data_IF_565094977143
#
_entry.id   IF_565094977143
#
_cell.length_a   1.000
_cell.length_b   1.000
_cell.length_c   1.000
_cell.angle_alpha   90.00
_cell.angle_beta   90.00
_cell.angle_gamma   90.00
#
_symmetry.space_group_name_H-M   'P 1'
#
loop_
_entity.id
_entity.type
_entity.pdbx_description
1 polymer ?
#
# COMPACT_ATOMS: atom_id res chain seq x y z
N UNK A 1 -55.71 32.88 4.01
CA UNK A 1 -54.85 34.14 2.79
C UNK A 1 -55.65 32.64 1.36
N UNK A 2 -56.84 33.97 0.47
CA UNK A 2 -57.23 33.71 -0.48
C UNK A 2 -56.06 33.53 -1.74
N UNK A 3 -56.01 32.74 -2.78
CA UNK A 3 -55.06 32.40 -3.60
C UNK A 3 -55.21 31.13 -4.27
N UNK A 4 -54.42 30.99 -5.84
CA UNK A 4 -53.92 29.92 -6.20
C UNK A 4 -52.90 29.73 -5.99
N UNK A 5 -52.78 28.07 -5.59
CA UNK A 5 -51.73 28.10 -5.11
C UNK A 5 -51.15 26.40 -6.59
N UNK A 6 -49.81 26.56 -6.46
CA UNK A 6 -49.25 25.26 -6.45
C UNK A 6 -48.78 23.86 -6.49
N UNK A 7 -49.04 23.04 -6.46
CA UNK A 7 -48.30 22.22 -5.67
C UNK A 7 -47.07 21.07 -5.99
N UNK A 8 -45.94 21.15 -5.20
CA UNK A 8 -44.60 20.19 -5.27
C UNK A 8 -45.03 18.89 -4.58
N UNK A 9 -45.28 17.69 -4.74
CA UNK A 9 -44.98 16.95 -4.04
C UNK A 9 -44.13 15.90 -3.95
N UNK A 10 -43.23 15.41 -3.53
CA UNK A 10 -42.39 13.95 -3.72
C UNK A 10 -41.55 13.22 -2.57
N UNK A 11 -41.91 12.35 -2.74
CA UNK A 11 -41.30 11.13 -1.76
C UNK A 11 -40.17 10.59 -1.59
N UNK A 12 -39.00 11.33 -1.01
CA UNK A 12 -37.59 10.54 -0.81
C UNK A 12 -37.58 9.39 -0.34
N UNK A 13 -36.87 8.79 -1.86
CA UNK A 13 -36.11 7.05 -1.60
C UNK A 13 -37.60 6.12 -1.62
N UNK A 14 -38.17 6.83 -2.74
CA UNK A 14 -39.33 5.91 -3.21
C UNK A 14 -39.79 6.01 -4.41
N UNK A 15 -40.41 4.81 -5.18
CA UNK A 15 -40.87 4.85 -6.72
C UNK A 15 -42.10 5.21 -7.03
N UNK A 16 -42.17 6.61 -6.64
CA UNK A 16 -43.19 7.41 -6.86
C UNK A 16 -42.90 8.57 -7.34
N UNK A 17 -43.18 8.65 -8.69
CA UNK A 17 -43.32 10.08 -9.50
C UNK A 17 -43.42 11.67 -8.87
N UNK A 18 -42.45 12.15 -8.91
CA UNK A 18 -42.85 13.45 -8.03
C UNK A 18 -42.98 14.16 -9.18
N UNK A 19 -44.63 14.54 -8.44
CA UNK A 19 -45.74 15.75 -9.28
C UNK A 19 -45.65 17.03 -9.08
N UNK A 20 -45.83 17.67 -9.78
CA UNK A 20 -45.75 19.06 -10.03
C UNK A 20 -47.12 19.29 -10.94
N UNK A 21 -47.84 19.93 -9.78
CA UNK A 21 -48.82 20.36 -10.38
C UNK A 21 -49.60 21.88 -10.55
N UNK A 22 -49.12 22.63 -11.78
CA UNK A 22 -49.75 24.31 -11.50
C UNK A 22 -51.06 25.02 -11.27
N UNK A 23 -51.27 25.43 -10.73
CA UNK A 23 -52.43 26.13 -10.00
C UNK A 23 -53.81 25.12 -9.62
N UNK A 24 -52.92 23.87 -8.82
CA UNK A 24 -53.35 22.48 -8.33
C UNK A 24 -54.87 22.86 -7.53
N UNK A 25 -55.01 24.06 -6.38
CA UNK A 25 -56.09 24.18 -5.92
C UNK A 25 -56.39 25.89 -5.54
N UNK A 26 -57.98 26.19 -5.50
CA UNK A 26 -57.84 28.04 -5.20
C UNK A 26 -58.68 28.07 -3.12
N UNK A 27 -57.63 28.33 -2.88
CA UNK A 27 -58.12 28.71 -1.10
C UNK A 27 -59.27 29.74 -1.43
N UNK A 28 -60.56 29.91 -1.06
CA UNK A 28 -61.72 30.51 -0.52
C UNK A 28 -62.02 29.84 0.52
N UNK A 29 -61.46 30.94 1.76
CA UNK A 29 -61.99 30.75 3.18
C UNK A 29 -61.62 29.58 3.83
N UNK A 30 -60.60 29.42 4.19
CA UNK A 30 -59.99 27.99 5.05
C UNK A 30 -59.81 26.98 5.01
N UNK A 31 -58.22 26.36 5.23
CA UNK A 31 -58.13 25.10 5.33
C UNK A 31 -58.93 23.72 4.31
N UNK A 32 -58.23 23.64 3.27
CA UNK A 32 -58.45 22.65 2.66
C UNK A 32 -57.04 21.42 2.73
N UNK A 33 -57.89 19.96 3.29
CA UNK A 33 -57.20 19.39 3.36
C UNK A 33 -56.93 18.46 1.99
N UNK A 34 -56.39 18.42 1.17
CA UNK A 34 -55.81 18.10 0.04
C UNK A 34 -55.61 16.66 0.17
N UNK A 35 -56.12 15.43 -0.67
CA UNK A 35 -55.01 14.12 -0.69
C UNK A 35 -54.81 14.06 -1.75
N UNK A 36 -53.23 13.50 -1.77
CA UNK A 36 -52.82 13.50 -2.76
C UNK A 36 -52.89 12.25 -3.21
N UNK A 37 -52.89 11.79 -4.32
CA UNK A 37 -52.90 10.44 -4.99
C UNK A 37 -52.16 9.88 -5.50
N UNK A 38 -50.85 9.29 -5.22
CA UNK A 38 -49.57 9.24 -6.42
C UNK A 38 -50.36 7.41 -7.09
N UNK A 39 -51.14 7.80 -8.09
CA UNK A 39 -51.51 6.82 -8.97
C UNK A 39 -50.35 6.71 -9.88
N UNK A 40 -49.32 5.42 -10.10
CA UNK A 40 -48.84 5.23 -11.09
C UNK A 40 -49.01 3.95 -11.85
N UNK A 41 -49.99 3.53 -12.58
CA UNK A 41 -49.97 2.08 -13.06
C UNK A 41 -49.25 1.61 -14.26
N UNK A 42 -48.58 3.10 -14.99
CA UNK A 42 -47.49 3.38 -16.00
C UNK A 42 -46.43 4.43 -15.90
N UNK A 43 -45.93 4.53 -14.59
CA UNK A 43 -45.19 5.73 -13.65
C UNK A 43 -44.34 4.77 -14.42
N UNK A 44 -42.71 5.14 -15.06
CA UNK A 44 -41.70 4.84 -15.10
C UNK A 44 -40.94 4.69 -14.40
N UNK A 45 -40.24 3.36 -13.98
CA UNK A 45 -39.56 2.75 -13.45
C UNK A 45 -38.03 3.64 -12.97
N UNK A 46 -37.45 4.22 -11.55
CA UNK A 46 -36.52 4.92 -11.53
C UNK A 46 -35.23 4.08 -11.62
N UNK A 47 -34.21 4.81 -11.97
CA UNK A 47 -33.19 4.04 -12.06
C UNK A 47 -32.31 3.15 -10.78
N UNK A 48 -32.06 2.16 -11.23
CA UNK A 48 -31.64 1.34 -10.23
C UNK A 48 -29.63 0.84 -9.95
N UNK A 49 -29.15 1.98 -8.76
CA UNK A 49 -27.69 1.76 -8.51
C UNK A 49 -27.45 0.34 -8.38
N UNK A 50 -26.89 -0.41 -9.01
CA UNK A 50 -26.29 -1.69 -9.35
C UNK A 50 -25.59 -2.13 -8.36
N UNK A 51 -24.00 -1.11 -8.50
CA UNK A 51 -22.87 -1.26 -7.61
C UNK A 51 -22.39 0.05 -7.51
N UNK A 52 -21.67 0.52 -6.31
CA UNK A 52 -20.93 1.35 -5.70
C UNK A 52 -20.21 0.69 -5.37
N UNK A 53 -18.42 0.84 -5.57
CA UNK A 53 -17.01 0.08 -5.15
C UNK A 53 -15.89 0.93 -5.27
N UNK A 54 -15.38 0.57 -4.63
CA UNK A 54 -13.82 1.06 -4.69
C UNK A 54 -12.98 0.78 -6.05
N UNK A 55 -12.59 1.70 -6.69
CA UNK A 55 -11.62 1.71 -8.29
C UNK A 55 -10.20 0.84 -7.84
N UNK A 56 -10.30 -0.30 -8.12
CA UNK A 56 -9.00 -1.07 -8.07
C UNK A 56 -7.54 -0.32 -8.78
N UNK A 57 -6.77 -0.76 -7.92
CA UNK A 57 -5.08 -0.16 -8.05
C UNK A 57 -5.41 1.15 -8.54
N UNK A 58 -5.69 2.49 -7.39
CA UNK A 58 -5.63 3.32 -7.60
C UNK A 58 -5.15 4.25 -6.08
N UNK A 59 -5.24 5.45 -6.35
CA UNK A 59 -4.73 6.18 -5.02
C UNK A 59 -5.83 6.53 -4.04
N UNK A 60 -6.53 5.53 -4.44
CA UNK A 60 -8.12 6.48 -3.57
C UNK A 60 -8.55 7.33 -4.11
N UNK A 61 -9.69 7.98 -3.32
CA UNK A 61 -10.83 9.24 -3.43
C UNK A 61 -11.67 8.72 -5.01
N UNK A 62 -12.00 7.81 -4.79
CA UNK A 62 -12.89 7.60 -6.30
C UNK A 62 -13.71 6.09 -6.04
N UNK A 63 -14.54 6.05 -6.41
CA UNK A 63 -15.52 4.79 -6.61
C UNK A 63 -15.98 4.80 -8.01
N UNK A 64 -16.29 3.61 -8.32
CA UNK A 64 -17.05 2.98 -9.45
C UNK A 64 -18.58 3.10 -9.31
N UNK A 65 -19.38 3.81 -9.59
CA UNK A 65 -20.95 4.02 -9.94
C UNK A 65 -21.22 3.27 -10.94
N UNK A 66 -22.22 2.55 -10.61
CA UNK A 66 -22.97 1.97 -11.81
C UNK A 66 -24.56 1.60 -11.69
N UNK A 67 -25.53 1.67 -13.16
CA UNK A 67 -26.89 1.63 -12.86
C UNK A 67 -27.39 1.05 -13.80
N UNK A 68 -28.46 1.21 -13.56
CA UNK A 68 -29.40 0.16 -14.76
C UNK A 68 -30.47 1.48 -15.05
N UNK A 69 -31.00 1.44 -16.11
CA UNK A 69 -31.94 2.61 -16.31
C UNK A 69 -33.35 2.61 -15.83
N UNK A 70 -33.77 1.52 -15.62
CA UNK A 70 -35.21 1.43 -14.86
C UNK A 70 -36.37 0.88 -15.95
N UNK A 71 -36.62 2.12 -16.92
CA UNK A 71 -37.78 1.89 -17.63
C UNK A 71 -37.35 1.54 -19.20
N UNK A 72 -37.41 0.55 -19.90
CA UNK A 72 -36.82 0.35 -21.17
C UNK A 72 -37.57 0.82 -22.48
N UNK A 73 -38.31 2.02 -21.97
CA UNK A 73 -38.85 3.10 -22.91
C UNK A 73 -37.75 4.72 -22.56
N UNK A 74 -36.80 5.01 -22.08
CA UNK A 74 -36.42 6.01 -21.58
C UNK A 74 -35.51 6.91 -22.20
N UNK A 75 -35.53 6.21 -23.57
CA UNK A 75 -34.88 7.19 -24.32
C UNK A 75 -35.63 8.46 -25.38
N UNK A 76 -37.25 8.13 -24.95
CA UNK A 76 -38.17 8.44 -24.95
C UNK A 76 -38.83 9.87 -24.28
N UNK A 77 -38.17 9.38 -22.84
CA UNK A 77 -38.24 9.90 -21.42
C UNK A 77 -37.61 10.48 -20.57
N UNK A 78 -36.12 10.15 -20.86
CA UNK A 78 -35.30 10.40 -19.84
C UNK A 78 -33.82 10.64 -21.05
N UNK A 79 -34.15 12.55 -20.98
CA UNK A 79 -32.65 12.84 -21.82
C UNK A 79 -31.06 12.82 -21.53
N UNK A 80 -31.33 12.84 -19.76
CA UNK A 80 -30.17 12.74 -18.78
C UNK A 80 -30.17 11.83 -17.53
N UNK A 81 -29.19 11.75 -17.16
CA UNK A 81 -28.70 11.14 -15.91
C UNK A 81 -27.89 12.50 -15.00
N UNK A 82 -28.22 12.79 -14.04
CA UNK A 82 -27.79 13.58 -12.61
C UNK A 82 -26.67 12.83 -11.49
N UNK A 83 -26.32 12.32 -10.86
CA UNK A 83 -25.31 11.68 -10.45
C UNK A 83 -24.91 13.20 -9.12
N UNK A 84 -25.24 12.27 -8.15
CA UNK A 84 -25.27 12.99 -6.75
C UNK A 84 -24.67 12.69 -5.99
N UNK A 85 -23.40 13.51 -5.00
CA UNK A 85 -23.10 12.85 -3.83
C UNK A 85 -23.63 13.75 -2.47
N UNK A 86 -24.05 13.16 -1.31
CA UNK A 86 -24.46 13.91 -0.02
C UNK A 86 -23.14 13.88 0.38
N UNK A 87 -22.87 15.43 1.36
CA UNK A 87 -22.06 16.32 1.76
C UNK A 87 -22.67 16.22 2.81
N UNK A 88 -22.93 17.53 3.14
CA UNK A 88 -24.33 18.20 4.03
C UNK A 88 -25.26 18.35 3.33
N UNK A 89 -25.89 18.47 1.83
CA UNK A 89 -26.79 18.25 1.23
C UNK A 89 -26.04 17.51 0.25
N UNK A 90 -27.49 17.13 -1.28
CA UNK A 90 -26.85 17.03 -1.97
C UNK A 90 -26.17 17.90 -3.24
N UNK A 91 -25.25 17.36 -3.62
CA UNK A 91 -24.15 18.07 -4.53
C UNK A 91 -24.13 17.44 -5.82
N UNK A 92 -24.35 18.24 -6.52
CA UNK A 92 -24.37 17.69 -8.00
C UNK A 92 -22.66 17.76 -8.45
N UNK A 93 -22.53 16.48 -9.24
CA UNK A 93 -21.42 15.91 -9.43
C UNK A 93 -21.22 15.59 -10.76
N UNK A 94 -21.74 15.33 -11.78
CA UNK A 94 -22.03 15.27 -13.08
C UNK A 94 -23.65 14.76 -13.45
N UNK A 95 -23.52 14.69 -15.06
CA UNK A 95 -24.55 14.70 -15.91
C UNK A 95 -24.06 13.57 -16.85
N UNK A 96 -24.79 13.01 -17.52
CA UNK A 96 -24.77 11.85 -18.54
C UNK A 96 -25.91 11.62 -18.86
N UNK A 97 -25.51 12.12 -20.60
CA UNK A 97 -26.78 12.01 -21.65
C UNK A 97 -27.42 10.53 -21.48
N UNK A 98 -28.37 9.93 -21.74
CA UNK A 98 -29.09 9.13 -22.05
C UNK A 98 -28.46 8.31 -23.63
N UNK A 99 -28.05 7.42 -23.83
CA UNK A 99 -27.61 6.35 -24.52
C UNK A 99 -27.90 5.45 -25.22
N UNK A 100 -28.83 5.16 -24.54
CA UNK A 100 -29.85 3.74 -24.42
C UNK A 100 -28.90 2.36 -24.34
N UNK A 101 -28.14 2.79 -22.98
CA UNK A 101 -27.64 1.42 -22.77
C UNK A 101 -28.03 0.46 -21.55
N UNK A 102 -27.51 -0.48 -21.41
CA UNK A 102 -28.53 -1.18 -20.62
C UNK A 102 -27.91 -1.06 -19.10
N UNK A 103 -26.70 -0.94 -19.29
CA UNK A 103 -26.10 0.04 -17.92
C UNK A 103 -25.18 0.87 -18.09
N UNK A 104 -24.94 1.78 -17.35
CA UNK A 104 -24.39 3.11 -17.02
C UNK A 104 -23.68 3.03 -15.96
N UNK A 105 -21.93 3.44 -16.18
CA UNK A 105 -20.58 3.61 -15.30
C UNK A 105 -20.30 4.50 -15.26
N UNK A 106 -19.89 5.30 -14.14
CA UNK A 106 -18.44 6.38 -14.03
C UNK A 106 -17.95 6.14 -13.05
N UNK A 107 -16.73 6.62 -12.92
CA UNK A 107 -16.36 6.99 -11.71
C UNK A 107 -16.60 8.45 -10.74
N UNK A 108 -16.82 8.26 -9.64
CA UNK A 108 -17.15 9.61 -8.74
C UNK A 108 -16.13 9.87 -7.83
N UNK A 109 -15.96 10.97 -7.69
CA UNK A 109 -14.73 11.42 -6.41
C UNK A 109 -15.77 11.30 -5.28
N UNK A 110 -14.99 10.64 -4.18
CA UNK A 110 -15.32 10.51 -2.67
C UNK A 110 -14.58 11.76 -1.89
N UNK A 111 -15.28 12.48 -0.72
CA UNK A 111 -14.45 13.14 0.25
C UNK A 111 -13.15 12.84 0.61
N UNK A 112 -13.10 11.49 0.77
CA UNK A 112 -11.78 11.12 1.69
C UNK A 112 -12.06 9.12 1.43
N UNK A 113 -11.15 8.74 1.94
CA UNK A 113 -10.62 7.40 1.69
C UNK A 113 -10.79 7.14 3.20
N UNK A 114 -11.35 5.83 2.98
CA UNK A 114 -11.27 4.97 4.12
C UNK A 114 -10.08 4.30 4.36
N UNK A 115 -9.27 4.40 5.72
CA UNK A 115 -7.79 3.98 5.93
C UNK A 115 -7.90 2.89 7.54
N UNK A 116 -6.79 2.37 7.95
CA UNK A 116 -6.90 1.54 9.34
C UNK A 116 -7.47 2.31 10.28
N UNK A 117 -7.38 3.57 10.38
CA UNK A 117 -8.20 4.23 11.10
C UNK A 117 -9.52 4.54 11.78
N UNK A 118 -10.60 4.01 10.45
CA UNK A 118 -11.52 4.38 10.46
C UNK A 118 -12.42 4.03 8.88
N UNK A 119 -13.57 4.16 8.56
CA UNK A 119 -14.54 3.87 7.26
C UNK A 119 -14.53 5.39 7.44
N UNK A 120 -14.46 5.72 6.11
CA UNK A 120 -15.38 7.24 5.15
C UNK A 120 -15.80 6.74 3.80
N UNK A 121 -17.89 7.09 4.63
CA UNK A 121 -18.56 6.49 3.55
C UNK A 121 -18.88 7.58 2.84
N UNK A 122 -19.25 7.85 1.74
CA UNK A 122 -19.75 8.51 -0.02
C UNK A 122 -20.64 8.34 0.08
N UNK A 123 -21.79 8.51 -0.10
CA UNK A 123 -23.54 8.37 -0.34
C UNK A 123 -23.63 9.14 -1.60
N UNK A 124 -24.20 8.31 -3.07
CA UNK A 124 -24.17 8.43 -3.85
C UNK A 124 -26.01 8.41 -4.15
N UNK A 125 -26.44 9.13 -4.93
CA UNK A 125 -28.09 8.89 -5.99
C UNK A 125 -28.43 9.16 -7.55
N UNK A 126 -28.85 8.22 -8.23
CA UNK A 126 -28.94 8.49 -9.61
C UNK A 126 -30.43 9.58 -9.96
N UNK A 127 -30.21 10.43 -10.75
CA UNK A 127 -31.49 11.20 -10.94
C UNK A 127 -31.72 11.19 -12.57
N UNK A 128 -32.96 10.40 -12.67
CA UNK A 128 -32.80 10.02 -14.33
C UNK A 128 -34.06 11.44 -14.21
N UNK A 129 -33.63 12.42 -15.34
CA UNK A 129 -34.36 13.66 -16.05
C UNK A 129 -35.31 13.44 -17.02
N UNK A 130 -36.58 13.68 -16.86
CA UNK A 130 -37.53 14.16 -18.09
C UNK A 130 -37.30 15.09 -18.95
N UNK A 131 -38.54 15.00 -20.22
CA UNK A 131 -38.28 16.50 -21.29
C UNK A 131 -39.14 17.19 -20.51
N UNK A 132 -40.17 16.88 -19.36
CA UNK A 132 -40.44 17.62 -18.57
C UNK A 132 -39.51 18.12 -17.30
N UNK A 133 -39.00 19.03 -17.27
CA UNK A 133 -37.93 19.58 -16.35
C UNK A 133 -38.70 19.51 -14.75
N UNK A 134 -39.76 19.23 -14.39
CA UNK A 134 -40.34 18.77 -13.33
C UNK A 134 -40.97 17.96 -13.00
N UNK A 135 -40.47 16.75 -13.91
CA UNK A 135 -40.56 15.44 -13.58
C UNK A 135 -39.26 14.69 -13.36
N UNK A 136 -38.66 14.15 -12.29
CA UNK A 136 -37.63 13.81 -12.34
C UNK A 136 -37.59 11.78 -11.46
N UNK A 137 -36.98 10.89 -11.55
CA UNK A 137 -36.60 9.75 -10.91
C UNK A 137 -35.72 9.42 -10.41
N UNK A 138 -35.77 9.99 -8.94
CA UNK A 138 -34.32 9.54 -8.06
C UNK A 138 -34.37 8.10 -7.78
N UNK A 139 -33.07 7.44 -7.84
CA UNK A 139 -32.57 6.02 -6.98
C UNK A 139 -32.86 5.95 -5.81
N UNK A 140 -32.77 4.60 -5.53
CA UNK A 140 -32.34 4.46 -3.64
C UNK A 140 -30.95 4.93 -3.71
N UNK A 141 -30.45 6.15 -2.76
CA UNK A 141 -29.32 6.17 -2.63
C UNK A 141 -28.31 5.21 -2.24
N UNK A 142 -27.29 4.81 -2.90
CA UNK A 142 -26.44 3.73 -1.99
C UNK A 142 -25.03 4.33 -1.83
N UNK A 143 -24.37 3.73 -0.67
CA UNK A 143 -23.03 4.04 0.31
C UNK A 143 -22.03 3.07 0.16
N UNK A 144 -21.02 3.47 0.03
CA UNK A 144 -19.68 2.72 -0.15
C UNK A 144 -18.56 3.62 0.72
N UNK A 145 -17.36 3.26 0.41
CA UNK A 145 -16.01 3.63 0.69
C UNK A 145 -14.76 3.60 -0.56
N UNK A 146 -14.09 4.90 -0.65
CA UNK A 146 -12.95 4.77 -1.13
C UNK A 146 -11.76 4.04 -0.01
N UNK A 147 -11.22 3.26 -0.81
CA UNK A 147 -9.36 3.17 -0.32
C UNK A 147 -8.54 3.13 -1.17
N UNK A 148 -6.95 3.86 -0.83
CA UNK A 148 -6.17 3.78 -1.56
C UNK A 148 -5.13 2.23 -1.41
N UNK A 149 -5.22 1.79 -2.55
CA UNK A 149 -5.02 0.41 -2.76
C UNK A 149 -3.87 0.50 -3.71
N UNK A 150 -2.84 1.28 -4.01
CA UNK A 150 -1.38 1.26 -4.37
C UNK A 150 -0.44 1.77 -3.25
N UNK A 151 0.43 0.90 -3.08
CA UNK A 151 1.49 0.62 -2.27
C UNK A 151 2.54 1.36 -2.60
N UNK A 152 3.40 2.15 -1.64
CA UNK A 152 4.77 3.03 -1.82
C UNK A 152 5.54 1.97 -2.42
N UNK A 153 6.45 2.23 -3.69
CA UNK A 153 7.81 1.50 -3.90
C UNK A 153 8.45 1.01 -2.92
N UNK A 154 9.05 0.27 -3.04
CA UNK A 154 10.15 -0.68 -1.90
C UNK A 154 11.27 0.34 -2.23
N UNK A 155 11.54 0.86 -0.80
CA UNK A 155 13.40 1.78 -0.57
C UNK A 155 14.19 0.48 -1.07
N UNK A 156 15.19 1.65 -2.02
CA UNK A 156 15.90 0.78 -2.47
C UNK A 156 17.41 1.46 -1.99
N UNK A 157 18.57 0.37 -2.27
CA UNK A 157 20.03 1.00 -2.01
C UNK A 157 20.21 1.12 -0.14
N UNK A 158 19.55 0.38 0.87
CA UNK A 158 19.66 0.62 1.82
C UNK A 158 21.13 0.19 2.63
N UNK A 159 22.00 1.37 2.70
CA UNK A 159 23.35 1.04 3.53
C UNK A 159 23.43 1.18 4.96
N UNK A 160 24.35 1.03 5.70
CA UNK A 160 24.43 0.97 6.55
C UNK A 160 26.25 1.46 7.49
N UNK A 161 26.52 2.12 7.95
CA UNK A 161 27.53 2.47 8.62
C UNK A 161 28.20 2.27 9.90
N UNK A 162 29.06 2.05 10.52
CA UNK A 162 29.19 2.36 11.95
C UNK A 162 30.58 3.39 11.96
N UNK A 163 29.76 4.36 12.54
CA UNK A 163 31.55 5.08 13.07
C UNK A 163 31.65 5.34 14.77
N UNK A 164 31.73 3.93 15.19
CA UNK A 164 32.24 3.84 16.67
C UNK A 164 31.28 4.00 17.72
N UNK A 165 30.36 4.62 17.59
CA UNK A 165 28.96 5.28 18.60
C UNK A 165 27.80 5.18 18.13
N UNK A 166 27.51 5.45 16.64
CA UNK A 166 26.21 5.54 15.92
C UNK A 166 26.22 4.98 14.81
N UNK A 167 25.61 4.11 14.32
CA UNK A 167 25.00 3.39 13.42
C UNK A 167 24.00 4.57 11.94
N UNK A 168 25.08 5.21 11.32
CA UNK A 168 24.57 5.94 10.28
C UNK A 168 23.81 4.86 8.95
N UNK A 169 21.96 5.41 8.87
CA UNK A 169 21.38 4.94 7.88
C UNK A 169 21.56 5.28 6.12
N UNK A 170 21.33 5.24 5.08
CA UNK A 170 20.99 5.54 4.48
C UNK A 170 20.23 5.12 3.06
N UNK A 171 19.41 5.55 2.53
CA UNK A 171 18.51 5.21 1.46
C UNK A 171 18.28 5.73 0.40
N UNK A 172 17.94 5.41 -0.29
CA UNK A 172 17.08 5.98 -1.54
C UNK A 172 15.84 6.83 -1.76
N UNK A 173 15.89 7.69 -1.44
CA UNK A 173 13.99 8.51 -1.23
C UNK A 173 13.07 7.65 -2.03
N UNK A 174 11.74 7.57 -1.48
CA UNK A 174 10.57 7.15 -2.24
C UNK A 174 9.97 8.14 -3.54
N UNK A 175 10.16 7.60 -4.25
CA UNK A 175 9.09 8.55 -5.66
C UNK A 175 7.26 8.39 -5.56
N UNK A 176 6.76 8.01 -4.65
CA UNK A 176 5.41 8.39 -4.30
C UNK A 176 5.63 9.56 -3.93
N UNK A 177 4.42 9.70 -4.22
CA UNK A 177 3.62 11.08 -4.38
C UNK A 177 3.17 11.26 -2.91
N UNK A 178 2.57 10.55 -2.36
CA UNK A 178 1.73 10.28 -1.46
C UNK A 178 2.66 9.81 -0.06
N UNK A 179 4.17 9.65 -0.41
CA UNK A 179 4.60 9.20 1.42
C UNK A 179 4.45 9.97 2.40
N UNK A 180 4.07 9.05 3.63
CA UNK A 180 4.18 9.28 4.66
C UNK A 180 5.56 9.27 5.70
N UNK A 181 5.84 8.40 5.51
CA UNK A 181 6.96 7.93 6.03
C UNK A 181 8.04 6.87 6.15
N UNK A 182 9.00 6.30 6.29
CA UNK A 182 9.71 5.47 6.53
C UNK A 182 9.51 4.60 8.44
N UNK A 183 9.42 3.11 8.12
CA UNK A 183 9.33 2.64 9.17
C UNK A 183 10.82 1.78 8.91
N UNK A 184 11.69 1.99 9.66
CA UNK A 184 13.05 1.60 9.80
C UNK A 184 12.86 0.44 11.08
N UNK A 185 13.34 -0.95 10.61
CA UNK A 185 13.24 -1.81 11.70
C UNK A 185 14.49 -2.14 11.85
N UNK A 186 15.02 -2.41 13.04
CA UNK A 186 16.23 -2.85 13.86
C UNK A 186 16.29 -4.16 14.63
N UNK A 187 16.92 -5.61 13.96
CA UNK A 187 16.94 -6.55 14.55
C UNK A 187 18.19 -6.97 15.41
N UNK A 188 18.63 -7.29 16.64
CA UNK A 188 19.74 -7.95 16.99
C UNK A 188 19.54 -9.55 16.83
N UNK A 189 20.30 -9.70 15.66
CA UNK A 189 20.20 -11.28 15.45
C UNK A 189 20.79 -12.70 16.15
N UNK A 190 22.01 -11.71 17.20
CA UNK A 190 22.18 -12.87 17.70
C UNK A 190 21.54 -13.09 19.93
N UNK A 191 20.75 -12.37 19.32
CA UNK A 191 19.61 -12.09 20.59
C UNK A 191 18.39 -12.31 20.44
N UNK A 192 18.05 -12.43 19.26
CA UNK A 192 17.06 -12.38 18.86
C UNK A 192 15.83 -11.38 19.28
N UNK A 193 14.30 -12.30 19.25
CA UNK A 193 13.48 -11.03 19.68
C UNK A 193 12.81 -10.60 18.25
N UNK A 194 11.71 -9.36 18.92
CA UNK A 194 11.01 -8.93 17.40
C UNK A 194 12.23 -7.64 17.15
N UNK A 195 11.82 -7.14 16.30
CA UNK A 195 12.58 -5.70 15.42
C UNK A 195 12.19 -4.82 16.46
N UNK A 196 12.92 -3.64 16.43
CA UNK A 196 12.33 -2.28 16.99
C UNK A 196 12.44 -1.62 15.37
N UNK A 197 11.23 -0.85 15.67
CA UNK A 197 10.43 0.39 14.68
C UNK A 197 10.64 1.60 15.26
N UNK A 198 11.84 2.76 14.12
CA UNK A 198 11.69 3.61 14.28
C UNK A 198 11.04 4.27 13.09
N UNK A 199 10.23 5.31 13.27
CA UNK A 199 9.45 6.14 12.43
C UNK A 199 9.88 7.35 11.97
N UNK A 200 10.50 7.73 10.57
CA UNK A 200 11.24 8.56 10.47
C UNK A 200 10.60 9.25 8.86
N UNK A 201 10.50 10.74 8.69
CA UNK A 201 10.51 11.25 7.74
C UNK A 201 11.39 11.77 6.57
N UNK A 202 12.74 10.82 6.60
CA UNK A 202 13.93 11.26 6.20
C UNK A 202 14.68 9.87 5.20
N UNK A 203 15.16 10.28 4.58
CA UNK A 203 15.65 8.90 3.58
C UNK A 203 17.29 8.46 4.46
N UNK A 204 17.29 9.24 5.50
CA UNK A 204 18.45 8.74 6.18
C UNK A 204 18.15 8.82 7.96
N UNK A 205 18.88 8.04 8.91
CA UNK A 205 19.02 7.75 10.16
C UNK A 205 20.17 7.35 10.86
N UNK A 206 20.03 8.54 11.67
CA UNK A 206 21.63 7.67 12.75
C UNK A 206 20.71 7.07 14.20
N UNK A 207 21.00 5.92 14.40
CA UNK A 207 21.00 5.21 15.17
C UNK A 207 21.77 5.37 16.23
N UNK A 208 21.58 5.30 17.72
CA UNK A 208 22.51 4.84 18.99
C UNK A 208 22.21 3.60 19.64
N UNK A 209 22.79 2.72 19.04
CA UNK A 209 22.53 1.47 19.71
C UNK A 209 23.29 1.26 20.65
N UNK A 210 22.86 1.69 22.39
CA UNK A 210 23.92 1.43 23.15
C UNK A 210 24.18 -0.13 23.41
N UNK A 211 24.29 -0.96 22.39
CA UNK A 211 24.36 -2.54 22.63
C UNK A 211 25.39 -3.31 21.93
N UNK A 212 26.39 -4.15 22.09
CA UNK A 212 26.96 -4.99 21.31
C UNK A 212 26.39 -6.08 20.51
N UNK A 213 26.56 -6.41 19.60
CA UNK A 213 25.68 -7.46 18.80
C UNK A 213 26.18 -6.97 16.97
N UNK A 214 25.37 -8.20 16.53
CA UNK A 214 25.26 -8.26 15.09
C UNK A 214 23.59 -7.71 14.83
N UNK A 215 23.63 -6.39 14.21
CA UNK A 215 21.85 -6.04 13.89
C UNK A 215 21.92 -6.05 12.45
N UNK A 216 20.74 -6.20 12.55
CA UNK A 216 20.14 -6.41 11.22
C UNK A 216 18.78 -4.98 10.85
N UNK A 217 19.35 -3.89 9.77
CA UNK A 217 18.52 -3.40 9.27
C UNK A 217 17.48 -3.40 7.89
N UNK A 218 16.59 -3.36 7.83
CA UNK A 218 15.56 -2.75 6.69
C UNK A 218 14.81 -1.55 6.84
N UNK A 219 14.37 -1.25 5.94
CA UNK A 219 13.23 -0.52 5.92
C UNK A 219 12.02 -0.39 4.60
N UNK A 220 10.84 0.32 5.22
CA UNK A 220 9.60 0.15 4.37
C UNK A 220 9.20 1.64 4.12
N UNK A 221 8.45 2.11 3.26
CA UNK A 221 8.03 2.71 3.01
C UNK A 221 6.71 3.07 3.25
N UNK A 222 5.68 4.22 3.88
CA UNK A 222 4.36 4.07 4.08
C UNK A 222 3.72 4.94 3.70
N UNK A 223 2.88 5.07 3.08
CA UNK A 223 1.92 6.24 2.41
C UNK A 223 1.14 6.99 3.64
N UNK A 224 0.50 8.51 3.05
CA UNK A 224 -0.98 8.86 4.05
C UNK A 224 -1.33 7.97 4.35
N UNK A 225 -1.85 6.69 3.66
CA UNK A 225 -3.26 6.20 3.96
C UNK A 225 -2.91 4.86 4.77
N UNK A 226 -1.50 4.69 4.87
CA UNK A 226 -1.21 3.67 5.66
C UNK A 226 -0.58 2.47 4.82
N UNK A 227 -0.81 2.35 3.58
CA UNK A 227 0.06 1.30 3.16
C UNK A 227 1.23 1.39 3.29
N UNK A 228 2.00 -0.01 3.81
CA UNK A 228 3.51 -0.18 3.66
C UNK A 228 3.98 -1.05 3.19
N UNK A 229 5.07 -0.58 2.26
CA UNK A 229 5.41 -1.30 0.83
C UNK A 229 6.32 -2.84 1.49
N UNK A 230 6.80 -3.88 1.12
CA UNK A 230 7.39 -4.70 1.11
C UNK A 230 8.99 -3.79 1.47
N UNK A 231 9.90 -4.69 2.35
CA UNK A 231 10.79 -4.06 3.18
C UNK A 231 12.45 -4.51 1.43
N UNK A 232 13.06 -3.39 1.88
CA UNK A 232 14.45 -3.08 1.58
C UNK A 232 15.04 -4.40 1.46
N UNK A 233 16.46 -3.92 0.61
CA UNK A 233 17.75 -4.93 1.47
C UNK A 233 17.74 -4.64 2.81
N UNK A 234 18.31 -5.68 3.13
CA UNK A 234 19.32 -5.46 4.65
C UNK A 234 20.10 -5.38 4.83
N UNK A 235 20.76 -4.30 5.94
CA UNK A 235 21.65 -4.22 5.54
C UNK A 235 22.18 -4.42 7.37
N UNK A 236 23.72 -4.93 7.54
CA UNK A 236 23.90 -5.28 8.58
C UNK A 236 25.62 -5.08 9.33
N UNK A 237 25.07 -4.74 10.56
CA UNK A 237 25.91 -3.79 11.16
C UNK A 237 26.30 -4.63 12.87
N UNK A 238 27.83 -5.18 12.79
CA UNK A 238 28.30 -5.44 14.01
C UNK A 238 28.69 -4.39 15.17
N UNK A 239 27.80 -4.12 16.16
CA UNK A 239 28.46 -3.04 16.74
C UNK A 239 29.47 -3.64 18.47
N UNK A 240 30.27 -2.97 18.55
CA UNK A 240 31.36 -2.99 19.62
C UNK A 240 31.18 -4.21 20.33
N UNK A 241 32.61 -5.02 19.92
CA UNK A 241 33.20 -5.83 20.87
C UNK A 241 33.52 -4.36 21.39
N UNK A 242 33.52 -4.47 23.10
CA UNK A 242 34.25 -4.06 23.94
C UNK A 242 35.78 -4.55 23.64
N UNK A 243 36.48 -3.72 23.41
CA UNK A 243 37.90 -4.36 23.47
C UNK A 243 38.06 -5.74 24.53
N UNK A 244 37.72 -6.38 24.33
CA UNK A 244 37.61 -7.87 25.67
C UNK A 244 36.57 -8.98 25.47
N UNK A 245 35.43 -8.53 24.57
CA UNK A 245 34.65 -9.72 24.31
C UNK A 245 35.23 -10.67 23.41
N UNK A 246 36.46 -11.52 23.51
CA UNK A 246 36.63 -12.39 22.85
C UNK A 246 35.17 -13.82 22.99
N UNK A 247 34.88 -13.90 21.37
CA UNK A 247 34.24 -15.28 21.02
C UNK A 247 35.12 -16.50 21.67
N UNK A 248 34.21 -17.41 22.63
CA UNK A 248 34.65 -18.44 23.40
C UNK A 248 35.32 -19.85 21.74
N UNK A 249 34.36 -19.74 20.90
CA UNK A 249 34.60 -20.68 20.08
C UNK A 249 34.98 -20.18 18.75
N UNK A 250 35.53 -20.93 17.87
CA UNK A 250 35.65 -20.36 16.68
C UNK A 250 34.08 -21.28 15.57
N UNK A 251 33.29 -19.93 14.95
CA UNK A 251 32.34 -20.79 14.38
C UNK A 251 32.37 -19.67 13.04
N UNK A 252 31.84 -20.94 11.96
CA UNK A 252 30.99 -20.35 10.34
C UNK A 252 29.62 -20.10 10.53
N UNK A 253 29.20 -18.39 10.55
CA UNK A 253 27.85 -18.34 10.43
C UNK A 253 27.30 -17.86 9.02
N UNK A 254 26.01 -18.43 8.70
CA UNK A 254 25.05 -18.68 7.36
C UNK A 254 25.43 -17.21 7.08
N UNK A 255 25.83 -17.26 5.78
CA UNK A 255 25.94 -16.21 5.08
C UNK A 255 24.53 -15.36 4.60
N UNK A 256 24.58 -14.08 4.97
CA UNK A 256 23.16 -13.18 4.48
C UNK A 256 23.66 -11.87 3.48
N UNK A 257 22.92 -11.58 2.67
CA UNK A 257 21.36 -12.21 2.53
C UNK A 257 21.92 -13.60 1.82
N UNK A 258 20.96 -14.51 2.21
CA UNK A 258 20.89 -15.76 1.42
C UNK A 258 18.99 -16.49 0.97
N UNK A 259 18.97 -16.54 0.17
CA UNK A 259 19.67 -16.17 -1.04
C UNK A 259 20.43 -14.82 -1.58
N UNK A 260 20.66 -14.26 -2.16
CA UNK A 260 21.93 -13.22 -2.23
C UNK A 260 21.97 -13.24 -4.03
N UNK A 261 21.84 -11.01 -4.20
CA UNK A 261 22.25 -11.01 -5.65
C UNK A 261 22.86 -9.25 -5.28
N UNK A 262 23.93 -8.96 -6.34
CA UNK A 262 25.31 -10.31 -6.18
C UNK A 262 25.76 -10.16 -5.69
N UNK A 263 25.69 -9.85 -4.02
CA UNK A 263 26.74 -9.70 -3.01
C UNK A 263 26.23 -10.48 -1.72
N UNK A 264 26.91 -10.94 -1.11
CA UNK A 264 26.60 -11.29 0.11
C UNK A 264 27.81 -11.30 1.62
N UNK A 265 27.50 -11.37 2.98
CA UNK A 265 28.52 -11.27 4.09
C UNK A 265 29.01 -12.45 4.40
N UNK A 266 29.51 -12.78 4.79
CA UNK A 266 30.17 -14.31 5.57
C UNK A 266 30.67 -13.55 6.74
N UNK A 267 29.90 -14.37 7.94
CA UNK A 267 30.49 -13.61 9.32
C UNK A 267 31.05 -15.09 10.17
N UNK A 268 31.98 -14.86 10.95
CA UNK A 268 33.11 -16.12 11.81
C UNK A 268 33.43 -15.45 12.84
N UNK A 269 33.86 -15.70 13.72
CA UNK A 269 34.36 -16.24 15.33
C UNK A 269 35.43 -16.43 15.09
N UNK A 270 36.68 -16.07 15.76
CA UNK A 270 37.86 -15.86 16.25
C UNK A 270 37.98 -15.84 17.85
N UNK A 271 38.34 -17.15 18.71
CA UNK A 271 38.37 -16.86 20.00
C UNK A 271 39.73 -16.44 20.07
N UNK A 272 41.01 -16.71 19.63
CA UNK A 272 42.05 -16.35 19.37
C UNK A 272 42.75 -15.99 17.88
N UNK A 273 44.20 -15.19 18.19
CA UNK A 273 44.75 -14.83 17.00
C UNK A 273 44.99 -16.08 16.43
N UNK A 274 44.52 -16.08 15.04
CA UNK A 274 44.45 -16.90 13.88
C UNK A 274 45.04 -17.41 12.84
N UNK A 275 45.42 -17.80 11.60
CA UNK A 275 45.65 -18.09 10.53
C UNK A 275 44.16 -18.25 9.96
N UNK A 276 43.75 -17.80 8.96
CA UNK A 276 42.54 -18.05 8.52
C UNK A 276 42.54 -18.09 7.39
N UNK A 277 42.13 -18.78 6.54
CA UNK A 277 41.23 -19.15 5.15
C UNK A 277 39.85 -19.49 4.96
N UNK A 278 39.77 -18.18 4.09
CA UNK A 278 37.89 -18.14 3.57
C UNK A 278 38.51 -18.59 2.27
N UNK A 279 37.47 -19.58 2.00
CA UNK A 279 37.37 -19.91 0.48
C UNK A 279 35.86 -19.94 -0.19
N UNK A 280 36.05 -19.94 -1.80
CA UNK A 280 34.50 -20.08 -2.20
C UNK A 280 34.79 -21.40 -2.93
N UNK A 281 33.75 -22.13 -3.14
CA UNK A 281 34.03 -23.66 -4.03
C UNK A 281 32.44 -23.44 -4.91
N UNK A 282 32.83 -23.97 -6.30
CA UNK A 282 31.53 -24.51 -6.81
C UNK A 282 30.82 -25.75 -6.28
N UNK A 283 29.91 -26.09 -6.85
CA UNK A 283 28.98 -27.84 -7.01
C UNK A 283 29.66 -28.74 -6.83
N UNK A 284 31.00 -28.02 -7.99
CA UNK A 284 31.86 -29.94 -8.39
C UNK A 284 33.44 -29.70 -7.17
N UNK A 285 33.21 -28.81 -6.08
CA UNK A 285 34.64 -28.71 -5.59
C UNK A 285 35.59 -28.07 -6.04
N UNK A 286 35.38 -27.26 -7.49
CA UNK A 286 36.60 -26.39 -7.72
C UNK A 286 36.72 -24.84 -7.05
N UNK A 287 37.42 -24.45 -6.70
CA UNK A 287 38.08 -23.33 -6.27
C UNK A 287 37.41 -22.06 -6.89
N UNK A 288 36.57 -21.05 -6.69
CA UNK A 288 36.34 -19.90 -7.35
C UNK A 288 37.03 -18.72 -6.63
N UNK A 289 37.06 -18.78 -5.64
CA UNK A 289 37.68 -17.44 -5.17
C UNK A 289 38.71 -17.56 -3.66
N UNK A 290 39.53 -17.05 -3.44
CA UNK A 290 39.86 -16.84 -1.83
C UNK A 290 39.63 -16.09 -1.75
N UNK A 291 38.94 -15.58 -0.77
CA UNK A 291 38.07 -14.49 0.07
C UNK A 291 38.73 -13.52 0.79
N UNK A 292 39.83 -14.57 2.44
CA UNK A 292 40.78 -13.53 2.62
C UNK A 292 41.73 -14.99 3.04
N UNK A 293 42.78 -14.85 3.24
CA UNK A 293 44.26 -15.83 3.59
C UNK A 293 45.18 -15.01 3.92
N UNK A 294 45.47 -14.96 5.67
CA UNK A 294 46.22 -14.60 6.23
C UNK A 294 45.94 -14.49 7.98
N UNK A 295 46.84 -13.62 9.15
CA UNK A 295 46.86 -13.76 10.59
C UNK A 295 45.43 -12.58 10.76
N UNK A 296 44.20 -13.12 11.49
CA UNK A 296 43.49 -12.26 12.20
C UNK A 296 43.74 -12.84 13.52
N UNK A 297 43.55 -11.50 14.33
CA UNK A 297 43.47 -11.16 15.64
C UNK A 297 42.12 -11.87 16.53
N UNK A 298 41.71 -12.30 17.56
CA UNK A 298 40.51 -12.62 18.09
C UNK A 298 39.40 -11.70 17.66
N UNK A 299 37.97 -12.17 17.68
CA UNK A 299 37.16 -10.97 17.85
C UNK A 299 35.69 -11.53 16.33
N UNK A 300 35.43 -11.32 16.58
CA UNK A 300 34.20 -11.13 15.28
C UNK A 300 34.21 -10.42 14.26
N UNK A 301 34.36 -11.23 12.78
CA UNK A 301 34.63 -11.21 11.59
C UNK A 301 34.00 -11.30 10.42
N UNK A 302 34.47 -10.45 9.57
CA UNK A 302 33.25 -10.63 8.37
C UNK A 302 34.22 -10.50 7.09
N UNK A 303 33.19 -11.07 5.97
CA UNK A 303 33.86 -10.57 4.40
C UNK A 303 32.73 -10.79 3.35
N UNK A 304 33.00 -9.66 2.37
CA UNK A 304 31.91 -9.55 1.35
C UNK A 304 32.99 -10.70 0.14
N UNK A 305 31.14 -11.04 0.09
CA UNK A 305 31.56 -11.70 -1.53
C UNK A 305 30.78 -11.14 -2.56
N UNK A 306 31.00 -10.94 -3.38
CA UNK A 306 30.50 -10.21 -4.21
C UNK A 306 30.03 -10.75 -5.84
N UNK A 307 30.23 -12.06 -5.56
CA UNK A 307 29.54 -12.94 -6.66
C UNK A 307 30.54 -13.09 -8.01
N UNK A 308 32.05 -12.88 -7.44
CA UNK A 308 33.18 -13.30 -8.58
C UNK A 308 33.99 -13.83 -8.35
N UNK A 309 34.68 -14.41 -9.28
CA UNK A 309 35.87 -15.31 -9.35
C UNK A 309 37.53 -14.73 -8.84
N UNK A 310 38.39 -15.38 -9.15
CA UNK A 310 39.45 -15.11 -8.79
C UNK A 310 40.64 -14.11 -9.48
N UNK A 311 39.82 -13.87 -10.89
CA UNK A 311 39.59 -12.76 -11.89
C UNK A 311 39.12 -11.57 -12.06
N UNK A 312 38.08 -11.52 -10.78
CA UNK A 312 36.79 -10.91 -10.90
C UNK A 312 36.00 -10.79 -11.74
N UNK A 313 35.85 -11.94 -12.48
CA UNK A 313 34.62 -12.06 -13.47
C UNK A 313 33.49 -12.27 -12.71
N UNK A 314 32.22 -12.02 -13.43
CA UNK A 314 31.22 -12.66 -12.30
C UNK A 314 30.85 -14.55 -12.57
N UNK A 315 30.06 -14.94 -11.63
CA UNK A 315 30.00 -16.26 -11.76
C UNK A 315 28.65 -16.87 -11.76
N UNK A 316 27.78 -17.63 -12.80
CA UNK A 316 26.33 -18.05 -13.03
C UNK A 316 25.96 -18.01 -11.53
N UNK A 317 24.58 -17.88 -11.60
CA UNK A 317 23.65 -17.96 -10.40
C UNK A 317 23.76 -19.30 -10.24
N UNK A 318 23.74 -19.76 -8.89
CA UNK A 318 23.44 -21.15 -8.33
C UNK A 318 23.98 -21.51 -7.02
N UNK A 319 24.12 -22.78 -6.63
CA UNK A 319 24.65 -23.32 -4.98
C UNK A 319 25.83 -23.03 -5.23
N UNK A 320 26.43 -22.61 -4.08
CA UNK A 320 28.50 -22.37 -4.02
C UNK A 320 28.25 -22.82 -2.50
N UNK A 321 29.55 -22.95 -2.49
CA UNK A 321 29.92 -23.40 -0.30
C UNK A 321 31.12 -22.59 -0.54
N UNK A 322 31.03 -21.73 1.15
CA UNK A 322 32.42 -21.47 1.51
C UNK A 322 32.99 -22.35 2.57
N UNK A 323 34.13 -21.97 3.09
CA UNK A 323 34.77 -22.51 3.96
C UNK A 323 35.36 -21.65 4.49
N UNK A 324 35.79 -22.12 5.79
CA UNK A 324 36.62 -21.19 6.94
C UNK A 324 37.57 -22.19 7.33
N UNK A 325 39.07 -22.41 7.53
CA UNK A 325 39.94 -23.00 8.05
C UNK A 325 40.39 -21.90 8.79
N UNK A 326 40.80 -22.19 10.69
CA UNK A 326 41.47 -21.15 11.16
C UNK A 326 41.79 -22.14 12.49
N UNK A 327 43.29 -22.53 12.49
CA UNK A 327 43.91 -22.63 13.97
C UNK A 327 43.50 -24.58 14.07
N UNK A 328 43.09 -25.45 12.69
CA UNK A 328 42.69 -26.70 12.83
C UNK A 328 41.28 -26.69 13.06
N UNK A 329 40.85 -25.42 12.93
CA UNK A 329 39.21 -25.43 13.12
C UNK A 329 39.06 -25.36 11.33
N UNK A 330 37.66 -26.24 11.21
CA UNK A 330 37.39 -26.16 9.99
C UNK A 330 35.59 -26.08 9.98
N UNK A 331 34.98 -24.90 9.08
CA UNK A 331 33.75 -25.86 8.80
C UNK A 331 33.44 -24.88 7.40
N UNK A 332 32.09 -25.65 6.97
CA UNK A 332 31.59 -25.36 5.45
C UNK A 332 29.62 -24.79 5.84
N UNK A 333 29.50 -24.24 5.19
CA UNK A 333 28.21 -23.89 4.53
C UNK A 333 27.54 -23.78 2.87
N UNK A 334 26.70 -23.76 2.80
CA UNK A 334 25.97 -23.45 1.33
C UNK A 334 25.57 -21.78 1.10
N UNK A 335 25.38 -21.58 0.12
CA UNK A 335 24.79 -20.23 -0.08
C UNK A 335 24.13 -20.50 -1.81
N UNK A 336 23.16 -19.45 -1.91
CA UNK A 336 22.17 -19.18 -3.37
C UNK A 336 22.34 -18.46 -4.17
N UNK A 337 23.33 -17.84 -5.36
CA UNK A 337 23.48 -16.72 -6.10
C UNK A 337 22.51 -16.75 -6.80
N UNK A 338 21.37 -15.56 -6.42
CA UNK A 338 20.40 -15.64 -7.74
C UNK A 338 20.94 -14.87 -9.19
N UNK A 339 20.50 -14.50 -10.28
CA UNK A 339 20.64 -14.49 -11.20
C UNK A 339 19.89 -12.26 -11.21
#
# INVERSE_FOLDING_TARGET
INGTYSLYAWVPGSNYQSVYVPNAFTIEDNVINYDIYFVAPDAPEPPTVVFLEDVPNDQGGQLELAWTPGDPREYEIFPQYSIWRMDEEWNLISTVPYRGSDVYSMVVPTLGDSTQDGIFESTFMVTAHTINENIFYDSNPATSYSIDNIFPGIPQQLVASFSGEVVDLDWVHSEAEDLSHYNLYRQNVIAGGSATIISTETNFYSDNVNQSGEFEYWVTAVDVSGNESDPSNAAMVTLGVEEGVIPMEFALLQNYPNPFNPSTQIMYTLPNTSAVEIVIYDMLGSKVRTLFSGSQDAGYKNVLWNATNEKGDPVSAGMYIYTIEANGFFASKKMILLK
#
